data_IF_901657450435
#
_entry.id   IF_901657450435
#
_cell.length_a   1.000
_cell.length_b   1.000
_cell.length_c   1.000
_cell.angle_alpha   90.00
_cell.angle_beta   90.00
_cell.angle_gamma   90.00
#
_symmetry.space_group_name_H-M   'P 1'
#
loop_
_entity.id
_entity.type
_entity.pdbx_description
1 polymer ?
#
# COMPACT_ATOMS: atom_id res chain seq x y z
N UNK A 1 58.40 15.01 35.02
CA UNK A 1 58.05 15.91 34.41
C UNK A 1 57.48 15.50 32.78
N UNK A 2 57.99 14.87 32.27
CA UNK A 2 57.55 14.60 30.48
C UNK A 2 56.40 13.72 30.59
N UNK A 3 55.90 12.89 31.49
CA UNK A 3 55.43 11.76 31.79
C UNK A 3 53.91 12.35 31.46
N UNK A 4 53.36 13.26 32.47
CA UNK A 4 52.42 14.12 32.62
C UNK A 4 51.76 14.78 31.24
N UNK A 5 52.69 15.25 30.70
CA UNK A 5 52.66 16.22 29.09
C UNK A 5 52.12 14.84 28.08
N UNK A 6 53.03 13.84 28.08
CA UNK A 6 52.15 13.18 26.94
C UNK A 6 51.31 12.02 27.19
N UNK A 7 50.65 11.87 28.34
CA UNK A 7 49.09 11.55 28.75
C UNK A 7 48.39 12.60 28.41
N UNK A 8 48.72 14.11 28.63
CA UNK A 8 47.26 14.65 28.10
C UNK A 8 47.13 14.89 26.45
N UNK A 9 48.10 14.39 25.98
CA UNK A 9 48.44 14.86 24.63
C UNK A 9 47.24 13.16 24.09
N UNK A 10 47.54 12.15 24.42
CA UNK A 10 46.98 11.05 24.60
C UNK A 10 45.60 10.93 24.42
N UNK A 11 44.76 11.39 25.66
CA UNK A 11 43.69 11.95 26.46
C UNK A 11 43.14 12.62 25.28
N UNK A 12 43.52 14.06 24.82
CA UNK A 12 43.28 14.54 23.84
C UNK A 12 43.21 14.16 22.48
N UNK A 13 43.92 13.21 21.93
CA UNK A 13 43.64 12.55 20.89
C UNK A 13 43.07 11.64 20.64
N UNK A 14 43.05 10.56 21.87
CA UNK A 14 41.33 9.99 22.30
C UNK A 14 40.07 10.93 22.39
N UNK A 15 39.81 12.23 22.48
CA UNK A 15 38.78 13.06 22.26
C UNK A 15 38.55 13.19 21.05
N UNK A 16 39.29 12.95 20.31
CA UNK A 16 39.26 13.71 18.91
C UNK A 16 38.66 12.80 18.10
N UNK A 17 38.99 11.82 18.52
CA UNK A 17 38.26 10.22 18.02
C UNK A 17 36.95 9.53 17.64
N UNK A 18 36.24 10.73 18.76
CA UNK A 18 35.13 10.73 19.07
C UNK A 18 33.93 11.72 18.34
N UNK A 19 34.25 12.19 17.47
CA UNK A 19 33.35 12.92 16.63
C UNK A 19 32.67 11.65 15.77
N UNK A 20 31.80 11.02 16.40
CA UNK A 20 31.01 9.88 15.32
C UNK A 20 30.06 10.63 13.88
N UNK A 21 30.29 10.24 13.40
CA UNK A 21 29.77 10.71 11.42
C UNK A 21 28.55 10.08 12.25
N UNK A 22 27.73 10.90 12.30
CA UNK A 22 26.37 10.50 12.49
C UNK A 22 26.18 9.89 11.21
N UNK A 23 25.37 8.85 11.24
CA UNK A 23 25.04 8.24 9.36
C UNK A 23 23.10 9.21 9.72
N UNK A 24 23.16 9.46 8.71
CA UNK A 24 21.24 10.32 8.81
C UNK A 24 20.81 9.36 7.51
N UNK A 25 19.76 8.63 7.68
CA UNK A 25 18.79 8.47 7.22
C UNK A 25 18.30 9.16 6.07
N UNK A 26 18.44 9.46 4.78
CA UNK A 26 17.68 10.29 3.67
C UNK A 26 16.32 9.72 3.63
N UNK A 27 16.72 8.09 3.37
CA UNK A 27 14.47 7.49 3.11
C UNK A 27 14.07 7.24 4.65
N UNK A 28 13.86 8.60 5.08
CA UNK A 28 12.97 8.98 5.97
C UNK A 28 11.22 8.73 6.36
N UNK A 29 10.15 8.99 7.28
CA UNK A 29 9.00 9.33 6.85
C UNK A 29 8.22 10.42 6.34
N UNK A 30 9.64 11.16 5.69
CA UNK A 30 9.21 12.19 5.19
C UNK A 30 9.85 12.29 3.66
N UNK A 31 10.37 11.37 3.69
CA UNK A 31 10.70 10.90 2.21
C UNK A 31 9.18 10.01 1.62
N UNK A 32 9.11 9.03 2.07
CA UNK A 32 7.55 8.20 1.87
C UNK A 32 6.90 9.22 2.08
N UNK A 33 6.35 10.20 2.77
CA UNK A 33 5.29 11.37 2.37
C UNK A 33 5.20 11.78 1.48
N UNK A 34 6.15 12.60 1.25
CA UNK A 34 6.53 12.92 -0.26
C UNK A 34 6.02 12.22 -1.70
N UNK A 35 6.92 10.86 -1.38
CA UNK A 35 6.34 9.89 -2.46
C UNK A 35 5.06 9.89 -2.64
N UNK A 36 4.35 9.61 -1.43
CA UNK A 36 3.25 9.51 -2.00
C UNK A 36 2.25 11.03 -2.48
N UNK A 37 2.92 12.19 -1.74
CA UNK A 37 1.96 13.29 -2.34
C UNK A 37 2.31 13.34 -3.77
N UNK A 38 3.66 13.06 -4.24
CA UNK A 38 3.77 13.11 -5.95
C UNK A 38 2.89 11.84 -6.23
N UNK A 39 2.35 10.77 -6.03
CA UNK A 39 1.45 9.84 -6.94
C UNK A 39 0.08 10.32 -6.77
N UNK A 40 -0.20 10.47 -5.20
CA UNK A 40 -1.78 10.54 -4.65
C UNK A 40 -2.30 12.32 -4.69
N UNK A 41 -1.30 13.07 -4.19
CA UNK A 41 -1.73 14.60 -3.89
C UNK A 41 -2.27 14.90 -2.64
N UNK A 42 -1.66 13.23 -1.86
CA UNK A 42 -2.22 13.92 -0.23
C UNK A 42 -0.84 12.72 0.57
N UNK A 43 -1.04 13.95 1.78
CA UNK A 43 0.10 13.56 2.58
C UNK A 43 0.16 12.72 3.86
N UNK A 44 1.11 12.30 4.39
CA UNK A 44 0.70 11.25 5.80
C UNK A 44 0.56 12.28 6.58
N UNK A 45 -0.11 11.97 8.15
CA UNK A 45 -0.21 12.77 8.82
C UNK A 45 1.43 12.69 9.85
N UNK A 46 1.12 13.91 10.72
CA UNK A 46 2.95 14.65 11.33
C UNK A 46 2.46 13.72 12.28
N UNK A 47 3.50 13.32 13.05
CA UNK A 47 4.24 12.19 14.35
C UNK A 47 3.38 12.52 15.68
N UNK A 48 3.45 13.94 15.48
CA UNK A 48 3.07 15.00 16.83
C UNK A 48 1.97 14.83 17.79
N UNK A 49 1.56 13.69 17.41
CA UNK A 49 0.10 13.77 18.43
C UNK A 49 -0.59 12.24 18.62
N UNK A 50 0.16 11.95 19.77
CA UNK A 50 -0.59 10.37 20.04
C UNK A 50 -2.06 10.01 20.14
N UNK A 51 -2.60 9.43 20.03
CA UNK A 51 -4.34 8.81 20.60
C UNK A 51 -5.06 9.64 19.60
N UNK A 52 -5.82 8.96 18.54
CA UNK A 52 -7.18 9.88 18.73
C UNK A 52 -7.17 9.53 16.73
N UNK A 53 -8.22 9.69 16.65
CA UNK A 53 -8.64 9.74 15.13
C UNK A 53 -8.27 11.39 14.74
N UNK A 54 -7.62 10.99 13.79
CA UNK A 54 -7.25 12.61 13.13
C UNK A 54 -8.50 12.59 11.72
N UNK A 55 -8.99 13.91 11.08
CA UNK A 55 -9.01 13.92 9.81
C UNK A 55 -8.50 14.86 9.38
N UNK A 56 -7.83 14.93 7.76
CA UNK A 56 -7.02 16.01 7.27
C UNK A 56 -7.85 17.48 7.49
N UNK A 57 -7.40 18.25 7.37
CA UNK A 57 -8.21 19.94 7.36
C UNK A 57 -9.05 20.11 5.84
N UNK A 58 -10.41 20.60 6.61
CA UNK A 58 -11.45 20.36 5.57
C UNK A 58 -12.64 19.57 5.56
N UNK A 59 -12.19 18.26 5.89
CA UNK A 59 -12.98 17.10 6.15
C UNK A 59 -13.73 16.93 7.08
N UNK A 60 -14.79 16.79 6.75
CA UNK A 60 -16.06 16.17 8.00
C UNK A 60 -16.99 15.17 7.67
N UNK A 61 -16.96 14.09 8.40
CA UNK A 61 -18.16 13.02 8.32
C UNK A 61 -19.53 13.30 7.90
N UNK A 62 -19.96 14.54 8.76
CA UNK A 62 -21.38 14.49 8.85
C UNK A 62 -21.99 15.17 7.45
N UNK A 63 -21.27 15.74 6.09
CA UNK A 63 -21.69 16.19 5.12
C UNK A 63 -21.53 15.08 3.96
N UNK A 64 -20.65 13.44 4.40
CA UNK A 64 -20.59 13.05 3.68
C UNK A 64 -18.77 13.36 3.44
N UNK A 65 -18.32 11.83 2.60
CA UNK A 65 -16.83 11.95 2.01
C UNK A 65 -17.19 11.47 0.91
N UNK A 66 -16.18 12.22 0.06
CA UNK A 66 -15.94 11.26 -0.91
C UNK A 66 -14.54 10.71 -1.06
N UNK A 67 -14.46 10.11 -2.49
CA UNK A 67 -13.57 9.06 -2.89
C UNK A 67 -11.79 9.63 -2.15
N UNK A 68 -11.48 10.80 -2.42
CA UNK A 68 -10.49 11.49 -2.51
C UNK A 68 -10.16 11.86 -1.38
N UNK A 69 -11.17 12.68 -0.03
CA UNK A 69 -11.28 12.50 1.54
C UNK A 69 -11.29 11.16 1.96
N UNK A 70 -11.51 10.18 1.63
CA UNK A 70 -11.45 9.16 1.81
C UNK A 70 -10.18 7.86 2.13
N UNK A 71 -9.65 8.19 0.79
CA UNK A 71 -7.89 8.31 0.13
C UNK A 71 -7.31 8.72 1.38
N UNK A 72 -7.42 10.03 1.53
CA UNK A 72 -6.90 11.01 2.73
C UNK A 72 -7.06 10.66 4.23
N UNK A 73 -8.25 10.91 4.46
CA UNK A 73 -8.31 9.80 5.99
C UNK A 73 -7.74 8.77 5.84
N UNK A 74 -7.58 7.87 5.14
CA UNK A 74 -6.93 6.23 5.35
C UNK A 74 -5.18 6.47 5.44
N UNK A 75 -5.16 7.18 4.85
CA UNK A 75 -3.38 7.37 4.59
C UNK A 75 -2.75 7.89 5.94
N UNK A 76 -3.89 8.42 6.48
CA UNK A 76 -3.58 9.20 7.90
C UNK A 76 -3.70 7.98 8.86
N UNK A 77 -5.09 7.33 9.13
CA UNK A 77 -5.32 6.90 10.42
C UNK A 77 -5.45 5.13 9.91
N UNK A 78 -5.12 4.48 8.91
CA UNK A 78 -5.03 3.01 8.61
C UNK A 78 -4.03 2.53 9.32
N UNK A 79 -4.52 1.86 10.90
CA UNK A 79 -3.71 1.05 11.72
C UNK A 79 -2.60 0.31 11.17
N UNK A 80 -2.76 -0.61 10.15
CA UNK A 80 -1.89 -1.90 9.46
C UNK A 80 -0.68 -0.99 9.04
N UNK A 81 -1.02 0.27 8.05
CA UNK A 81 -0.11 1.45 7.52
C UNK A 81 0.61 1.98 8.49
N UNK A 82 0.27 2.63 9.28
CA UNK A 82 0.70 3.07 10.37
C UNK A 82 1.58 2.41 11.21
N UNK A 83 1.71 0.94 11.16
CA UNK A 83 2.06 -0.05 12.43
C UNK A 83 3.85 -0.38 11.07
N UNK A 84 3.46 -0.23 9.71
CA UNK A 84 4.09 -0.83 8.58
C UNK A 84 5.08 0.53 8.85
N UNK A 85 4.89 1.56 9.32
CA UNK A 85 5.67 3.45 8.90
C UNK A 85 6.60 2.81 10.21
N UNK A 86 6.25 2.20 11.36
CA UNK A 86 7.70 1.85 12.50
C UNK A 86 8.36 1.42 11.86
N UNK A 87 8.50 -0.15 10.85
CA UNK A 87 9.77 -0.64 10.05
C UNK A 87 10.46 0.40 9.63
N UNK A 88 10.65 1.75 9.62
CA UNK A 88 11.65 2.80 9.28
C UNK A 88 12.42 3.11 10.94
N UNK A 89 11.50 3.11 12.09
CA UNK A 89 12.20 3.22 13.37
C UNK A 89 13.47 1.95 13.26
N UNK A 90 13.02 0.83 12.81
CA UNK A 90 14.06 -0.29 12.68
C UNK A 90 15.34 -0.07 12.31
N UNK A 91 15.02 0.53 10.95
CA UNK A 91 15.59 0.69 10.05
C UNK A 91 16.88 1.45 10.08
N UNK A 92 16.24 2.56 11.15
CA UNK A 92 17.10 3.50 11.78
C UNK A 92 18.04 3.20 12.67
N UNK A 93 17.71 2.65 13.57
CA UNK A 93 18.38 1.80 14.41
C UNK A 93 19.23 0.83 13.81
N UNK A 94 18.93 0.21 12.87
CA UNK A 94 20.13 -0.42 12.32
C UNK A 94 21.42 0.17 11.50
N UNK A 95 20.88 0.84 11.07
CA UNK A 95 21.89 1.73 9.95
C UNK A 95 22.73 2.94 11.34
N UNK A 96 22.07 3.24 12.61
CA UNK A 96 22.68 3.44 13.74
C UNK A 96 23.95 2.44 14.19
N UNK A 97 23.72 1.09 14.31
CA UNK A 97 24.15 0.07 14.80
C UNK A 97 25.19 -0.16 13.90
N UNK A 98 25.06 0.04 12.65
CA UNK A 98 25.64 -0.59 11.13
C UNK A 98 27.26 0.41 11.38
N UNK A 99 26.97 1.71 11.63
CA UNK A 99 27.80 2.94 11.87
C UNK A 99 28.97 2.42 13.08
N UNK A 100 28.76 1.59 14.20
CA UNK A 100 29.18 1.97 15.52
C UNK A 100 30.33 0.97 14.92
N UNK A 101 31.31 1.49 15.70
CA UNK A 101 32.58 0.73 15.98
C UNK A 101 32.29 -0.55 17.12
N UNK A 102 33.12 -1.66 17.22
CA UNK A 102 33.09 -2.45 18.40
C UNK A 102 33.35 -1.72 19.25
N UNK A 103 33.03 -1.56 21.11
CA UNK A 103 34.43 -1.57 21.81
C UNK A 103 34.97 -2.19 22.47
N UNK A 104 36.11 -1.48 22.98
CA UNK A 104 37.31 -1.69 22.96
C UNK A 104 37.02 -3.04 24.57
N UNK A 105 37.60 -3.64 24.48
CA UNK A 105 37.59 -4.71 25.69
C UNK A 105 38.81 -4.65 26.73
N UNK A 106 38.21 -4.06 28.30
CA UNK A 106 39.38 -3.82 29.29
C UNK A 106 39.66 -5.37 30.24
N UNK A 107 40.31 -5.59 30.01
CA UNK A 107 40.61 -6.91 31.19
C UNK A 107 41.64 -6.66 32.44
N UNK A 108 41.13 -7.29 33.34
CA UNK A 108 42.53 -6.32 34.71
C UNK A 108 42.92 -8.16 35.52
N UNK A 109 43.72 -8.82 35.47
CA UNK A 109 44.01 -9.81 36.65
C UNK A 109 44.51 -9.16 37.64
N UNK A 110 44.31 -9.38 38.56
CA UNK A 110 44.50 -9.38 40.31
C UNK A 110 45.81 -10.26 40.46
N UNK A 111 46.69 -9.92 40.93
CA UNK A 111 47.79 -10.52 41.70
C UNK A 111 47.39 -11.65 42.03
N UNK A 112 47.89 -13.19 42.10
CA UNK A 112 47.67 -14.32 43.27
C UNK A 112 48.97 -14.74 43.38
N UNK A 113 49.67 -14.69 44.63
CA UNK A 113 50.94 -15.00 44.70
C UNK A 113 52.03 -14.59 44.32
N UNK A 114 53.08 -14.50 43.38
CA UNK A 114 54.03 -13.81 42.76
C UNK A 114 53.77 -13.02 41.74
N UNK A 115 52.65 -13.22 40.98
CA UNK A 115 51.90 -12.83 39.88
C UNK A 115 51.76 -11.21 40.01
N UNK A 116 52.01 -10.29 39.37
CA UNK A 116 51.85 -8.97 39.57
C UNK A 116 50.13 -8.85 38.36
N UNK A 117 49.92 -7.62 38.81
CA UNK A 117 48.27 -7.11 38.29
C UNK A 117 48.62 -6.88 37.01
N UNK A 118 47.92 -7.15 36.13
CA UNK A 118 48.20 -7.46 34.27
C UNK A 118 46.50 -6.56 33.94
N UNK A 119 47.09 -5.66 33.27
CA UNK A 119 45.91 -4.33 32.32
C UNK A 119 46.21 -4.47 31.01
N UNK A 120 44.94 -5.14 30.35
CA UNK A 120 44.93 -5.37 29.10
C UNK A 120 43.81 -4.58 28.33
N UNK A 121 44.02 -4.10 27.19
CA UNK A 121 43.09 -3.37 26.63
C UNK A 121 43.26 -3.93 24.99
N UNK A 122 42.00 -4.48 24.80
CA UNK A 122 41.90 -5.52 23.04
C UNK A 122 41.25 -3.98 22.35
N UNK A 123 42.00 -4.05 21.26
CA UNK A 123 40.76 -3.31 20.11
C UNK A 123 40.64 -4.03 18.83
N UNK A 124 39.26 -4.46 19.05
CA UNK A 124 38.51 -4.91 17.32
C UNK A 124 39.43 -3.80 16.35
N UNK A 125 40.12 -4.01 15.45
CA UNK A 125 40.43 -3.03 13.91
C UNK A 125 39.09 -3.67 13.05
N UNK A 126 39.41 -4.63 12.37
CA UNK A 126 38.60 -5.18 11.86
C UNK A 126 37.09 -4.29 11.34
N UNK A 127 36.46 -3.64 12.27
CA UNK A 127 35.45 -2.73 12.61
C UNK A 127 35.68 -1.74 11.86
N UNK A 128 36.79 -1.23 11.54
CA UNK A 128 37.23 -0.38 10.92
C UNK A 128 36.93 -0.39 9.33
N UNK A 129 37.43 -1.14 8.76
CA UNK A 129 37.54 -1.55 7.28
C UNK A 129 36.28 -2.22 6.69
N UNK A 130 35.33 -3.08 8.03
CA UNK A 130 34.05 -3.75 7.76
C UNK A 130 32.26 -2.63 7.75
N UNK A 131 33.15 -1.51 8.63
CA UNK A 131 32.27 -0.76 8.74
C UNK A 131 31.60 -0.04 7.52
N UNK A 132 32.87 0.57 6.06
CA UNK A 132 31.61 1.01 4.93
C UNK A 132 30.66 0.38 4.21
N UNK A 133 31.02 -1.39 4.65
CA UNK A 133 29.95 -2.33 3.70
C UNK A 133 29.06 -2.37 4.71
N UNK A 134 29.10 -2.51 6.07
CA UNK A 134 27.92 -2.81 7.12
C UNK A 134 26.97 -1.29 6.63
N UNK A 135 27.45 -0.37 6.73
CA UNK A 135 26.57 0.89 6.19
C UNK A 135 26.45 1.12 5.46
N UNK A 136 26.47 0.98 3.98
CA UNK A 136 26.04 0.60 3.27
C UNK A 136 24.92 -0.51 3.15
N UNK A 137 25.11 -1.26 3.31
CA UNK A 137 24.10 -2.88 3.37
C UNK A 137 22.69 -2.05 4.25
N UNK A 138 23.33 -1.67 5.36
CA UNK A 138 21.81 -0.78 6.04
C UNK A 138 21.29 0.33 5.22
N UNK A 139 22.15 1.21 4.68
CA UNK A 139 21.33 2.23 3.96
C UNK A 139 20.50 1.55 2.61
N UNK A 140 21.16 0.80 1.97
CA UNK A 140 20.51 0.37 1.31
C UNK A 140 19.56 -0.11 1.60
N UNK A 141 18.81 -1.11 2.71
CA UNK A 141 18.39 -1.93 3.27
C UNK A 141 17.07 -1.23 3.70
N UNK A 142 18.03 0.18 4.32
CA UNK A 142 16.76 1.39 4.96
C UNK A 142 15.77 2.43 3.51
N UNK A 143 16.45 1.96 2.29
CA UNK A 143 15.72 2.55 1.17
C UNK A 143 14.71 1.71 0.75
N UNK A 144 15.48 0.75 0.84
CA UNK A 144 14.23 -0.68 0.08
C UNK A 144 13.28 -0.87 0.71
N UNK A 145 13.47 -0.60 2.40
CA UNK A 145 11.96 -0.41 2.98
C UNK A 145 11.44 0.57 2.71
N UNK A 146 11.69 2.01 2.88
CA UNK A 146 10.83 3.40 2.17
C UNK A 146 10.01 2.41 0.80
N UNK A 147 11.11 2.39 0.09
CA UNK A 147 10.22 1.47 -1.26
C UNK A 147 8.73 1.04 -0.94
N UNK A 148 9.08 -0.09 -0.22
CA UNK A 148 8.29 -0.71 0.34
C UNK A 148 6.82 -0.31 0.93
N UNK A 149 7.47 0.51 1.32
CA UNK A 149 5.92 1.81 2.40
C UNK A 149 5.22 2.60 1.47
N UNK A 150 5.99 3.35 0.42
CA UNK A 150 5.23 3.51 -0.73
C UNK A 150 4.65 3.15 -1.19
N UNK A 151 4.87 1.91 -1.98
CA UNK A 151 4.27 0.51 -2.32
C UNK A 151 2.87 0.23 -1.82
N UNK A 152 3.20 -0.07 -0.43
CA UNK A 152 2.00 -0.56 0.45
C UNK A 152 0.78 1.01 0.70
N UNK A 153 1.24 2.14 0.52
CA UNK A 153 0.67 3.49 0.21
C UNK A 153 -0.47 3.17 -0.36
N UNK A 154 0.19 3.24 -1.52
CA UNK A 154 -0.39 3.29 -2.76
C UNK A 154 -1.53 1.57 -2.89
N UNK A 155 -0.97 0.72 -2.09
CA UNK A 155 -1.50 -0.31 -2.51
C UNK A 155 -3.34 -0.07 -1.38
N UNK A 156 -2.76 0.45 -0.06
CA UNK A 156 -4.05 1.24 0.12
C UNK A 156 -4.89 2.27 0.18
N UNK A 157 -4.58 3.45 -0.69
CA UNK A 157 -5.24 3.84 -1.50
C UNK A 157 -5.82 3.21 -2.91
N UNK A 158 -5.34 2.00 -3.82
CA UNK A 158 -6.73 1.47 -4.15
C UNK A 158 -7.60 0.59 -3.82
N UNK A 159 -7.42 0.07 -2.31
CA UNK A 159 -7.97 -0.73 -1.73
C UNK A 159 -9.39 0.32 -0.81
N UNK A 160 -8.98 1.52 -0.78
CA UNK A 160 -9.47 2.41 -0.27
C UNK A 160 -10.81 2.62 -1.71
N UNK A 161 -10.39 3.32 -2.67
CA UNK A 161 -10.99 3.50 -4.04
C UNK A 161 -11.76 2.13 -4.33
N UNK A 162 -11.27 1.32 -4.44
CA UNK A 162 -12.36 0.23 -4.35
C UNK A 162 -13.74 -0.20 -3.55
N UNK A 163 -12.99 -0.04 -2.10
CA UNK A 163 -14.54 -0.39 -0.91
C UNK A 163 -15.07 0.71 -0.89
N UNK A 164 -14.76 1.76 -1.46
CA UNK A 164 -15.18 3.06 -1.65
C UNK A 164 -16.85 2.90 -2.84
N UNK A 165 -16.07 2.56 -3.28
CA UNK A 165 -16.77 2.31 -5.05
C UNK A 165 -17.54 0.83 -4.70
N UNK A 166 -17.35 -0.28 -4.15
CA UNK A 166 -18.43 -1.10 -3.75
C UNK A 166 -19.40 -0.99 -2.83
N UNK A 167 -19.35 0.01 -1.96
CA UNK A 167 -19.95 0.43 -1.28
C UNK A 167 -21.31 1.27 -1.94
N UNK A 168 -20.33 2.63 -2.48
CA UNK A 168 -21.63 3.25 -3.12
C UNK A 168 -22.79 2.40 -4.26
N UNK A 169 -22.31 1.39 -5.00
CA UNK A 169 -22.74 0.01 -5.58
C UNK A 169 -23.61 -0.04 -4.54
N UNK A 170 -23.40 -0.75 -3.39
CA UNK A 170 -23.96 -1.75 -2.80
C UNK A 170 -25.09 -0.93 -1.84
N UNK A 171 -25.27 0.29 -1.81
CA UNK A 171 -25.86 1.15 -1.40
C UNK A 171 -27.16 1.82 -2.40
N UNK A 172 -26.75 1.49 -3.64
CA UNK A 172 -27.62 1.80 -4.81
C UNK A 172 -28.87 0.79 -5.16
N UNK A 173 -27.43 -0.43 -5.46
CA UNK A 173 -28.19 -1.72 -5.32
C UNK A 173 -29.41 -2.05 -4.38
N UNK A 174 -29.05 -1.68 -3.17
CA UNK A 174 -30.16 -2.08 -2.34
C UNK A 174 -31.09 -0.96 -2.14
N UNK A 175 -31.20 0.19 -2.60
CA UNK A 175 -32.02 1.02 -3.17
C UNK A 175 -33.07 0.77 -4.22
N UNK A 176 -32.36 0.45 -5.31
CA UNK A 176 -33.08 -0.23 -6.60
C UNK A 176 -33.78 -1.53 -6.08
N UNK A 177 -32.90 -2.85 -5.20
CA UNK A 177 -33.96 -3.98 -4.69
C UNK A 177 -35.58 -3.06 -3.69
N UNK A 178 -35.64 -2.36 -3.37
CA UNK A 178 -36.39 -1.49 -2.39
C UNK A 178 -37.32 -1.04 -3.34
N UNK A 179 -36.99 -0.38 -4.73
CA UNK A 179 -37.74 -0.27 -5.40
C UNK A 179 -38.79 -1.20 -6.43
N UNK A 180 -37.65 -2.29 -6.37
CA UNK A 180 -37.98 -3.69 -6.87
C UNK A 180 -39.50 -4.74 -6.04
N UNK A 181 -39.25 -4.27 -5.00
CA UNK A 181 -39.70 -5.15 -3.81
C UNK A 181 -41.12 -4.62 -3.86
N UNK A 182 -40.93 -3.35 -3.56
CA UNK A 182 -42.78 -2.38 -3.95
C UNK A 182 -43.21 -2.83 -4.65
N UNK A 183 -42.59 -2.50 -6.26
CA UNK A 183 -43.48 -3.12 -7.40
C UNK A 183 -43.89 -4.65 -7.04
N UNK A 184 -43.39 -5.57 -6.99
CA UNK A 184 -44.02 -6.35 -6.81
C UNK A 184 -44.62 -6.69 -5.45
N UNK A 185 -44.91 -6.11 -4.67
CA UNK A 185 -45.85 -5.77 -3.93
C UNK A 185 -47.43 -5.57 -4.65
N UNK A 186 -46.91 -4.56 -5.49
CA UNK A 186 -48.18 -3.85 -6.00
C UNK A 186 -48.38 -5.45 -7.14
N UNK A 187 -47.86 -5.76 -8.02
CA UNK A 187 -48.32 -7.03 -9.06
C UNK A 187 -48.95 -8.16 -7.60
N UNK A 188 -48.63 -8.45 -6.67
CA UNK A 188 -49.04 -9.22 -5.83
C UNK A 188 -50.59 -8.84 -5.48
N UNK A 189 -50.82 -7.54 -4.95
CA UNK A 189 -51.95 -7.19 -4.73
C UNK A 189 -52.85 -7.31 -6.02
N UNK A 190 -52.29 -7.09 -7.48
CA UNK A 190 -53.13 -7.25 -8.20
C UNK A 190 -53.79 -8.22 -8.88
N UNK A 191 -52.95 -9.18 -8.38
CA UNK A 191 -52.84 -10.66 -8.66
C UNK A 191 -53.93 -11.43 -7.71
N UNK A 192 -54.16 -11.11 -6.49
CA UNK A 192 -54.64 -11.66 -5.69
C UNK A 192 -56.40 -11.07 -5.72
N UNK A 193 -56.53 -9.62 -6.37
CA UNK A 193 -57.20 -9.37 -6.46
C UNK A 193 -58.40 -10.23 -7.87
N UNK A 194 -57.54 -10.13 -8.73
CA UNK A 194 -58.16 -11.34 -10.26
C UNK A 194 -58.11 -12.76 -9.38
N UNK A 195 -57.48 -13.09 -8.65
CA UNK A 195 -57.87 -14.61 -8.15
C UNK A 195 -59.08 -14.45 -7.34
N UNK A 196 -59.75 -13.40 -6.52
CA UNK A 196 -60.44 -13.35 -5.94
C UNK A 196 -61.96 -12.96 -7.01
N UNK A 197 -61.61 -12.50 -8.08
CA UNK A 197 -61.99 -12.36 -9.53
C UNK A 197 -62.58 -13.68 -10.07
N UNK A 198 -62.13 -14.61 -10.02
CA UNK A 198 -62.08 -15.84 -11.03
C UNK A 198 -61.35 -15.98 -12.11
N UNK A 199 -60.34 -14.86 -12.33
CA UNK A 199 -59.70 -14.90 -13.50
C UNK A 199 -58.48 -15.32 -13.56
N UNK A 200 -57.44 -15.55 -12.47
CA UNK A 200 -56.47 -16.85 -12.45
C UNK A 200 -56.60 -17.91 -12.07
N UNK A 201 -55.75 -18.38 -11.30
CA UNK A 201 -55.51 -19.86 -10.60
C UNK A 201 -54.72 -19.45 -9.46
N UNK A 202 -55.04 -20.28 -8.48
CA UNK A 202 -54.13 -19.83 -7.29
C UNK A 202 -52.95 -20.50 -7.84
N UNK A 203 -52.63 -21.60 -8.64
CA UNK A 203 -51.28 -21.93 -8.87
C UNK A 203 -50.38 -20.17 -9.49
N UNK A 204 -51.05 -19.48 -10.35
CA UNK A 204 -50.65 -18.02 -11.00
C UNK A 204 -50.02 -17.26 -9.59
N UNK A 205 -51.04 -16.75 -8.72
CA UNK A 205 -50.93 -16.10 -7.52
C UNK A 205 -49.65 -16.89 -6.93
N UNK A 206 -49.90 -18.33 -6.41
CA UNK A 206 -48.65 -18.38 -5.64
C UNK A 206 -47.00 -18.59 -6.60
N UNK A 207 -47.24 -18.11 -7.70
CA UNK A 207 -45.72 -18.25 -8.41
C UNK A 207 -45.46 -16.70 -8.23
N UNK A 208 -46.20 -15.37 -8.34
CA UNK A 208 -45.82 -13.87 -7.76
C UNK A 208 -45.56 -14.12 -6.72
N UNK A 209 -46.45 -14.70 -5.67
CA UNK A 209 -46.06 -14.58 -4.09
C UNK A 209 -44.74 -15.42 -3.76
N UNK A 210 -43.88 -16.07 -4.29
CA UNK A 210 -42.84 -16.78 -4.27
C UNK A 210 -41.62 -16.25 -5.31
N UNK A 211 -42.25 -15.41 -6.62
CA UNK A 211 -41.06 -13.93 -7.02
C UNK A 211 -40.84 -13.03 -5.93
N UNK A 212 -42.26 -12.33 -5.36
CA UNK A 212 -41.95 -11.46 -4.53
C UNK A 212 -41.54 -11.59 -3.23
N UNK A 213 -41.52 -12.59 -2.38
CA UNK A 213 -40.27 -13.68 -1.63
C UNK A 213 -39.32 -13.45 -1.99
N UNK A 214 -38.89 -13.79 -2.64
CA UNK A 214 -37.69 -14.02 -3.83
C UNK A 214 -36.86 -12.53 -3.51
N UNK A 215 -37.70 -11.28 -4.08
CA UNK A 215 -36.96 -9.88 -4.12
C UNK A 215 -37.21 -9.52 -2.69
N UNK A 216 -37.88 -9.73 -1.72
CA UNK A 216 -37.42 -9.54 -0.52
C UNK A 216 -36.57 -10.03 0.05
N UNK A 217 -36.49 -11.01 -0.22
CA UNK A 217 -34.95 -11.68 0.23
C UNK A 217 -33.39 -10.93 -0.27
N UNK A 218 -34.03 -10.50 -1.77
CA UNK A 218 -32.08 -10.26 -1.73
C UNK A 218 -33.09 -8.77 -1.19
N UNK A 219 -33.28 -8.24 -1.40
CA UNK A 219 -33.44 -6.58 -0.31
C UNK A 219 -32.56 -7.07 0.90
N UNK A 220 -32.83 -8.25 1.62
CA UNK A 220 -32.27 -8.27 3.09
C UNK A 220 -31.11 -8.40 3.19
N UNK A 221 -30.54 -9.07 1.81
CA UNK A 221 -28.85 -9.64 1.33
C UNK A 221 -28.32 -8.00 1.09
N UNK A 222 -28.69 -7.15 0.31
CA UNK A 222 -28.09 -6.29 -0.02
C UNK A 222 -27.86 -5.21 1.00
N UNK A 223 -29.27 -4.72 1.75
CA UNK A 223 -28.95 -3.87 3.08
C UNK A 223 -27.86 -4.71 4.14
N UNK A 224 -27.65 -6.09 3.95
CA UNK A 224 -26.92 -6.52 5.14
C UNK A 224 -24.67 -6.39 4.33
N UNK A 225 -24.86 -6.65 2.57
CA UNK A 225 -23.99 -6.48 2.29
C UNK A 225 -23.80 -5.20 2.41
N UNK A 226 -24.45 -3.76 1.95
CA UNK A 226 -23.99 -2.95 2.42
C UNK A 226 -23.29 -2.02 4.04
N UNK A 227 -23.79 -3.01 4.83
CA UNK A 227 -23.49 -3.11 5.99
C UNK A 227 -21.96 -3.60 6.33
N UNK A 228 -21.65 -4.59 5.83
CA UNK A 228 -20.44 -5.04 5.89
C UNK A 228 -19.46 -4.37 5.10
N UNK A 229 -19.85 -3.68 4.40
CA UNK A 229 -18.75 -2.91 3.39
C UNK A 229 -18.89 -1.55 3.86
N UNK A 230 -19.70 -1.18 4.81
CA UNK A 230 -19.50 0.40 5.73
C UNK A 230 -18.40 -0.26 6.54
N UNK A 231 -18.70 -1.26 7.42
CA UNK A 231 -17.54 -1.65 8.48
C UNK A 231 -16.05 -2.02 7.58
N UNK A 232 -15.97 -2.36 6.68
CA UNK A 232 -14.78 -3.16 5.97
C UNK A 232 -14.51 -1.33 5.61
N UNK A 233 -15.02 -0.47 5.22
CA UNK A 233 -14.47 0.71 4.35
C UNK A 233 -13.97 1.35 5.87
N UNK A 234 -14.79 1.79 7.05
CA UNK A 234 -14.33 2.33 8.49
C UNK A 234 -12.97 1.32 8.68
N UNK A 235 -12.91 0.07 9.23
CA UNK A 235 -11.64 -0.32 9.24
C UNK A 235 -10.31 0.35 8.18
N UNK A 236 -10.64 0.16 6.73
CA UNK A 236 -9.46 1.03 6.30
C UNK A 236 -9.20 2.38 6.71
N UNK A 237 -10.22 2.94 6.93
CA UNK A 237 -10.14 4.38 7.03
C UNK A 237 -9.61 4.91 8.80
N UNK A 238 -9.56 3.98 9.68
CA UNK A 238 -9.19 3.91 10.86
C UNK A 238 -10.50 4.33 11.45
N UNK A 239 -11.63 4.41 11.71
CA UNK A 239 -12.46 4.64 11.76
C UNK A 239 -13.97 3.82 12.68
N UNK A 240 -13.01 2.54 13.05
CA UNK A 240 -13.80 1.56 13.78
C UNK A 240 -14.55 1.76 14.70
N UNK A 241 -14.34 3.28 15.55
CA UNK A 241 -15.14 3.93 16.30
C UNK A 241 -16.47 4.48 16.21
N UNK A 242 -16.30 4.52 15.26
CA UNK A 242 -17.44 5.19 14.32
C UNK A 242 -19.25 4.74 14.41
N UNK A 243 -20.10 5.19 14.69
CA UNK A 243 -21.00 3.93 15.19
C UNK A 243 -22.06 4.24 13.97
N UNK A 244 -22.40 5.45 13.48
CA UNK A 244 -23.18 6.20 12.32
C UNK A 244 -22.33 5.39 10.86
N UNK A 245 -23.38 5.23 10.10
CA UNK A 245 -23.08 4.64 8.42
C UNK A 245 -22.70 5.99 8.04
N UNK A 246 -21.54 5.72 7.30
CA UNK A 246 -20.36 6.70 6.76
C UNK A 246 -21.56 7.13 5.43
N UNK A 247 -21.74 8.60 5.31
CA UNK A 247 -22.41 8.76 3.93
C UNK A 247 -21.13 8.98 2.54
N UNK A 248 -21.98 8.69 2.01
CA UNK A 248 -20.87 8.67 0.54
C UNK A 248 -21.76 9.92 0.01
N UNK A 249 -20.44 10.70 -0.79
CA UNK A 249 -20.72 11.56 -1.69
C UNK A 249 -20.43 11.03 -2.98
N UNK A 250 -20.30 10.05 -3.77
CA UNK A 250 -20.04 9.59 -5.54
C UNK A 250 -19.97 10.62 -6.15
N UNK A 251 -18.94 10.75 -6.83
CA UNK A 251 -18.63 11.63 -7.68
C UNK A 251 -18.71 11.16 -8.75
N UNK A 252 -19.59 11.54 -9.68
CA UNK A 252 -19.58 11.01 -10.61
C UNK A 252 -18.66 11.04 -11.81
N UNK A 253 -17.21 10.81 -11.85
CA UNK A 253 -16.33 10.86 -12.85
C UNK A 253 -16.61 9.82 -14.18
N UNK A 254 -17.37 10.38 -15.18
CA UNK A 254 -16.65 9.72 -16.17
C UNK A 254 -15.45 9.78 -16.66
N UNK A 255 -14.26 8.23 -16.23
CA UNK A 255 -12.93 8.61 -16.87
C UNK A 255 -12.70 7.76 -18.30
N UNK A 256 -12.55 8.60 -18.98
CA UNK A 256 -12.60 8.14 -20.81
C UNK A 256 -11.31 8.56 -21.24
N UNK A 257 -10.33 7.41 -20.81
CA UNK A 257 -8.87 7.55 -21.16
C UNK A 257 -8.32 6.52 -21.94
N UNK A 258 -7.58 6.54 -22.74
CA UNK A 258 -7.22 6.61 -24.06
C UNK A 258 -5.47 5.72 -24.18
N UNK A 259 -5.25 5.18 -23.81
CA UNK A 259 -3.73 4.71 -23.74
C UNK A 259 -3.33 4.03 -24.39
N UNK A 260 -1.68 4.01 -24.89
CA UNK A 260 -1.10 3.12 -25.59
C UNK A 260 -0.27 1.96 -24.68
N UNK A 261 -0.75 0.63 -24.33
CA UNK A 261 0.02 -0.12 -24.12
C UNK A 261 0.85 0.01 -23.67
N UNK A 262 2.25 -0.16 -24.65
CA UNK A 262 3.46 -0.20 -24.24
C UNK A 262 3.75 0.99 -23.43
N UNK A 263 3.16 2.10 -24.03
CA UNK A 263 3.57 3.61 -22.90
C UNK A 263 3.31 3.47 -21.53
N UNK A 264 2.40 2.39 -21.32
CA UNK A 264 1.81 2.24 -19.87
C UNK A 264 2.70 1.27 -19.14
N UNK A 265 3.38 0.20 -19.98
CA UNK A 265 4.01 -0.69 -19.36
C UNK A 265 5.37 -0.17 -18.78
N UNK A 266 6.03 0.78 -19.94
CA UNK A 266 7.08 1.36 -19.80
C UNK A 266 7.53 2.29 -18.52
N UNK A 267 6.09 3.05 -18.18
CA UNK A 267 5.81 4.16 -17.29
C UNK A 267 5.76 3.33 -15.96
N UNK A 268 5.12 2.14 -16.46
CA UNK A 268 5.36 1.37 -14.71
C UNK A 268 6.53 1.17 -14.14
N UNK A 269 7.52 0.65 -15.69
CA UNK A 269 8.76 0.50 -14.84
C UNK A 269 9.41 1.20 -14.73
N UNK A 270 9.29 2.30 -14.60
CA UNK A 270 9.95 4.17 -14.70
C UNK A 270 9.46 4.35 -13.11
N UNK A 271 8.38 4.17 -12.75
CA UNK A 271 7.39 4.75 -11.87
C UNK A 271 7.28 3.89 -10.61
N UNK A 272 7.36 2.42 -10.50
CA UNK A 272 6.82 1.73 -9.70
C UNK A 272 7.89 1.57 -8.21
N UNK A 273 7.39 1.49 -7.10
CA UNK A 273 8.31 1.33 -6.08
C UNK A 273 8.47 0.37 -5.74
N UNK A 274 8.23 -1.35 -6.04
CA UNK A 274 7.98 -2.17 -5.56
C UNK A 274 9.27 -2.96 -6.98
N UNK A 275 9.65 -2.17 -8.12
CA UNK A 275 10.70 -2.17 -8.73
C UNK A 275 12.16 -1.62 -8.64
N UNK A 276 11.55 -0.63 -8.03
CA UNK A 276 12.56 0.20 -6.98
C UNK A 276 13.42 -0.37 -6.39
N UNK A 277 12.49 -0.86 -5.54
CA UNK A 277 12.93 -1.73 -4.12
C UNK A 277 13.46 -2.93 -4.28
N UNK A 278 13.19 -3.79 -5.61
CA UNK A 278 13.92 -5.06 -6.44
C UNK A 278 15.26 -4.49 -6.71
N UNK A 279 15.28 -3.39 -7.06
CA UNK A 279 16.84 -3.05 -7.69
C UNK A 279 17.85 -2.90 -6.69
N UNK A 280 16.97 -2.03 -5.55
CA UNK A 280 17.74 -2.01 -4.17
C UNK A 280 18.60 -3.19 -3.08
N UNK A 281 17.91 -4.22 -3.75
CA UNK A 281 17.47 -5.90 -2.67
C UNK A 281 18.95 -6.03 -3.78
N UNK A 282 19.00 -5.95 -4.92
CA UNK A 282 20.13 -6.52 -5.66
C UNK A 282 21.50 -5.57 -4.96
N UNK A 283 21.50 -4.52 -4.95
CA UNK A 283 22.90 -3.48 -4.72
C UNK A 283 23.12 -3.91 -2.98
N UNK A 284 21.95 -3.94 -1.99
CA UNK A 284 22.02 -4.64 -0.84
C UNK A 284 22.90 -5.87 -0.88
N UNK A 285 22.49 -6.95 -1.28
CA UNK A 285 23.04 -8.54 -1.55
C UNK A 285 24.13 -8.08 -1.75
N UNK A 286 24.95 -7.37 -2.77
CA UNK A 286 26.27 -7.08 -3.18
C UNK A 286 27.01 -6.15 -2.16
N UNK A 287 26.52 -5.52 -1.57
CA UNK A 287 27.17 -4.93 -0.23
C UNK A 287 27.71 -6.11 0.53
N UNK A 288 26.52 -6.41 1.36
CA UNK A 288 26.69 -7.57 1.89
C UNK A 288 27.61 -9.15 1.83
N UNK A 289 27.83 -9.16 0.69
CA UNK A 289 28.70 -10.01 -0.17
C UNK A 289 30.00 -9.36 0.09
N UNK A 290 30.54 -7.95 -0.08
CA UNK A 290 31.91 -7.30 0.24
C UNK A 290 31.94 -7.52 1.88
N UNK A 291 31.09 -7.44 2.31
CA UNK A 291 30.64 -7.19 3.87
C UNK A 291 31.50 -9.26 4.27
N UNK A 292 30.79 -10.36 3.86
CA UNK A 292 31.14 -11.48 4.43
C UNK A 292 32.05 -11.67 3.66
N UNK A 293 33.22 -10.76 2.68
CA UNK A 293 34.55 -11.45 2.40
C UNK A 293 35.03 -10.44 2.95
N UNK A 294 35.10 -9.33 3.41
CA UNK A 294 35.93 -8.42 4.26
C UNK A 294 36.68 -9.10 5.42
N UNK A 295 35.37 -10.42 5.84
CA UNK A 295 35.27 -10.84 7.79
C UNK A 295 36.82 -12.04 7.53
N UNK A 296 37.42 -12.35 6.36
CA UNK A 296 38.45 -13.41 6.47
C UNK A 296 39.62 -13.36 7.42
N UNK A 297 39.65 -11.52 7.50
CA UNK A 297 40.64 -11.28 8.16
C UNK A 297 40.57 -10.77 9.73
N UNK A 298 40.67 -11.17 10.66
CA UNK A 298 40.44 -10.42 12.21
C UNK A 298 41.34 -9.95 12.29
N UNK A 299 41.61 -8.71 12.92
CA UNK A 299 42.71 -8.30 13.94
C UNK A 299 42.44 -6.92 14.79
N UNK A 300 43.24 -7.33 15.95
CA UNK A 300 42.92 -7.02 16.98
C UNK A 300 44.10 -6.67 17.75
N UNK A 301 44.25 -4.95 18.13
CA UNK A 301 44.98 -4.17 18.50
C UNK A 301 44.78 -4.36 20.39
N UNK A 302 46.10 -4.90 20.46
CA UNK A 302 46.81 -4.96 22.14
C UNK A 302 47.77 -3.85 22.76
N UNK A 303 47.10 -3.16 24.10
CA UNK A 303 47.55 -2.46 24.91
C UNK A 303 47.98 -2.90 26.32
N UNK A 304 48.80 -3.80 26.78
CA UNK A 304 49.24 -4.27 27.84
C UNK A 304 50.06 -3.05 28.45
N UNK A 305 49.67 -3.15 29.93
CA UNK A 305 50.33 -2.86 31.05
C UNK A 305 50.40 -3.53 32.43
N UNK A 306 51.53 -3.67 32.56
CA UNK A 306 51.75 -4.67 33.90
C UNK A 306 52.41 -3.68 34.74
N UNK A 307 52.25 -3.54 36.02
CA UNK A 307 52.74 -3.16 37.39
C UNK A 307 53.58 -4.10 38.16
N UNK A 308 55.08 -3.22 38.28
CA UNK A 308 55.93 -4.21 39.22
C UNK A 308 56.44 -4.94 38.20
N UNK A 309 56.80 -4.81 37.00
CA UNK A 309 57.92 -5.38 36.30
C UNK A 309 59.08 -5.33 36.76
N UNK A 310 60.32 -6.00 35.95
CA UNK A 310 62.32 -5.96 35.92
C UNK A 310 62.34 -4.86 36.05
N UNK A 311 61.63 -3.62 35.67
CA UNK A 311 62.27 -2.28 35.28
C UNK A 311 61.20 -1.41 36.08
N UNK A 312 59.61 -1.78 36.99
CA UNK A 312 58.84 -1.17 37.14
C UNK A 312 57.86 -1.43 36.81
N UNK A 313 56.67 -0.28 35.91
CA UNK A 313 55.59 -0.44 34.81
C UNK A 313 56.16 -0.63 33.69
N UNK A 314 55.50 -1.52 33.24
CA UNK A 314 55.94 -1.91 31.61
C UNK A 314 54.73 -1.75 31.00
N UNK A 315 55.07 -1.23 29.66
CA UNK A 315 54.13 -0.50 28.24
C UNK A 315 54.35 -1.73 27.29
N UNK A 316 53.85 -2.59 26.92
CA UNK A 316 53.92 -3.61 25.81
C UNK A 316 52.22 -3.34 24.34
N UNK A 317 52.75 -2.48 23.36
CA UNK A 317 51.74 -2.78 22.08
C UNK A 317 52.24 -4.28 21.79
N UNK A 318 50.71 -4.80 21.28
CA UNK A 318 50.64 -6.15 20.94
C UNK A 318 49.68 -5.99 19.95
N UNK A 319 50.10 -7.20 18.64
CA UNK A 319 48.76 -7.74 17.95
C UNK A 319 48.30 -8.71 17.77
N UNK A 320 46.95 -8.89 17.95
CA UNK A 320 46.72 -10.72 17.61
C UNK A 320 45.61 -10.67 16.35
N UNK A 321 45.76 -11.37 15.19
CA UNK A 321 45.61 -11.66 14.10
C UNK A 321 45.01 -13.43 14.20
N UNK A 322 43.66 -13.77 13.89
CA UNK A 322 43.44 -15.00 13.40
C UNK A 322 43.99 -15.46 12.13
N UNK A 323 44.85 -16.73 11.81
CA UNK A 323 45.20 -17.23 10.71
C UNK A 323 43.72 -18.14 10.08
N UNK A 324 43.57 -17.97 8.92
CA UNK A 324 42.76 -17.93 8.31
C UNK A 324 42.89 -20.08 7.68
N UNK A 325 43.59 -20.76 8.49
CA UNK A 325 44.19 -21.80 8.44
C UNK A 325 42.95 -22.77 7.80
N UNK A 326 42.13 -23.04 8.68
CA UNK A 326 40.71 -23.96 8.74
C UNK A 326 39.17 -23.51 7.97
N UNK A 327 39.24 -22.05 8.09
CA UNK A 327 38.02 -21.30 7.40
C UNK A 327 38.35 -19.91 6.97
N UNK A 328 38.24 -19.93 6.06
CA UNK A 328 38.14 -18.78 4.83
C UNK A 328 36.81 -18.25 4.60
N UNK A 329 35.82 -18.44 5.87
CA UNK A 329 34.43 -17.85 5.39
C UNK A 329 33.87 -18.63 4.04
N UNK A 330 34.28 -19.65 3.52
CA UNK A 330 33.61 -19.39 2.21
C UNK A 330 32.16 -19.68 2.10
N UNK A 331 31.54 -20.86 3.35
CA UNK A 331 30.40 -21.12 3.70
C UNK A 331 29.24 -19.78 3.81
N UNK A 332 29.78 -18.87 4.21
CA UNK A 332 29.02 -17.41 4.10
C UNK A 332 29.30 -16.98 3.44
N UNK A 333 30.52 -16.69 2.40
CA UNK A 333 30.56 -16.14 1.36
C UNK A 333 29.79 -16.65 0.15
N UNK A 334 29.63 -17.96 0.17
CA UNK A 334 28.96 -18.94 -0.88
C UNK A 334 27.15 -18.51 -0.80
N UNK A 335 26.90 -18.61 0.54
CA UNK A 335 25.47 -17.96 0.95
C UNK A 335 24.98 -16.94 0.86
N UNK A 336 26.24 -15.76 0.68
CA UNK A 336 25.47 -14.15 -0.03
C UNK A 336 26.02 -14.20 -1.41
N UNK A 337 26.45 -14.96 -2.11
CA UNK A 337 26.10 -14.93 -3.65
C UNK A 337 25.11 -16.12 -3.78
N UNK A 338 24.24 -16.99 -3.57
CA UNK A 338 23.23 -17.34 -3.37
C UNK A 338 21.69 -16.37 -3.07
N UNK A 339 21.86 -15.38 -2.39
CA UNK A 339 20.95 -14.56 -1.76
C UNK A 339 20.76 -13.36 -3.19
N UNK A 340 22.55 -13.24 -3.26
CA UNK A 340 22.41 -11.62 -4.38
C UNK A 340 21.77 -12.30 -5.94
N UNK A 341 22.35 -14.16 -6.57
CA UNK A 341 21.52 -14.44 -7.22
C UNK A 341 19.63 -14.54 -7.04
N UNK A 342 19.84 -14.86 -6.25
CA UNK A 342 18.11 -14.64 -5.70
C UNK A 342 17.40 -13.48 -5.77
N UNK A 343 17.76 -12.31 -5.47
CA UNK A 343 17.86 -10.92 -5.47
C UNK A 343 17.53 -10.80 -7.13
N UNK A 344 18.40 -10.91 -7.84
CA UNK A 344 18.37 -11.10 -9.31
C UNK A 344 17.26 -11.73 -10.41
N UNK A 345 16.63 -12.82 -9.24
CA UNK A 345 15.65 -13.37 -10.19
C UNK A 345 14.50 -12.67 -9.69
N UNK A 346 14.35 -12.69 -8.15
CA UNK A 346 13.19 -11.85 -7.72
C UNK A 346 13.28 -10.34 -8.53
N UNK A 347 14.15 -9.68 -8.90
CA UNK A 347 14.15 -8.61 -9.69
C UNK A 347 12.90 -9.14 -10.53
N UNK A 348 13.24 -10.14 -11.62
CA UNK A 348 12.97 -10.52 -12.95
C UNK A 348 11.18 -10.75 -12.85
N UNK A 349 11.18 -11.34 -11.72
CA UNK A 349 9.78 -11.58 -11.60
C UNK A 349 8.80 -10.58 -11.09
N UNK A 350 9.03 -9.51 -10.27
CA UNK A 350 8.67 -8.19 -10.09
C UNK A 350 8.13 -7.26 -11.39
N UNK A 351 9.42 -7.61 -11.83
CA UNK A 351 9.44 -6.92 -13.37
C UNK A 351 8.19 -7.27 -14.48
N UNK A 352 8.24 -9.04 -14.10
CA UNK A 352 7.70 -9.56 -15.30
C UNK A 352 5.71 -9.59 -14.79
N UNK A 353 5.84 -9.28 -13.58
CA UNK A 353 4.72 -9.11 -12.44
C UNK A 353 4.18 -7.82 -13.08
N UNK A 354 4.75 -6.82 -13.07
CA UNK A 354 4.28 -5.49 -13.45
C UNK A 354 3.60 -5.49 -14.80
N UNK A 355 4.48 -5.91 -15.78
CA UNK A 355 3.94 -6.12 -17.44
C UNK A 355 2.65 -7.07 -17.09
N UNK A 356 2.52 -7.98 -16.63
CA UNK A 356 1.32 -8.65 -16.48
C UNK A 356 0.16 -7.79 -16.09
N UNK A 357 0.15 -7.12 -14.89
CA UNK A 357 -0.64 -6.29 -13.84
C UNK A 357 -1.48 -5.33 -14.67
N UNK A 358 -0.33 -4.33 -15.49
CA UNK A 358 -0.47 -3.37 -16.20
C UNK A 358 -1.53 -3.91 -17.72
N UNK A 359 -0.93 -4.97 -18.02
CA UNK A 359 -2.05 -5.78 -19.58
C UNK A 359 -3.04 -5.74 -18.63
N UNK A 360 -3.35 -6.92 -17.77
CA UNK A 360 -4.40 -7.09 -17.00
C UNK A 360 -5.22 -6.02 -16.73
N UNK A 361 -5.29 -5.48 -16.16
CA UNK A 361 -5.64 -4.07 -15.83
C UNK A 361 -6.46 -2.86 -16.91
N UNK A 362 -5.40 -2.90 -17.69
CA UNK A 362 -6.01 -2.36 -19.02
C UNK A 362 -7.04 -2.85 -19.91
N UNK A 363 -6.61 -4.50 -20.31
CA UNK A 363 -7.83 -5.11 -20.73
C UNK A 363 -9.01 -4.94 -19.54
N UNK A 364 -9.31 -5.01 -18.78
CA UNK A 364 -10.14 -4.74 -17.65
C UNK A 364 -10.88 -3.34 -18.06
N UNK A 365 -9.96 -2.86 -17.64
CA UNK A 365 -10.98 -1.26 -18.06
C UNK A 365 -11.21 -0.55 -19.57
N UNK A 366 -10.69 -1.39 -20.64
CA UNK A 366 -11.16 -1.16 -21.68
C UNK A 366 -12.55 -2.29 -21.80
N UNK A 367 -12.40 -3.25 -21.48
CA UNK A 367 -14.15 -3.77 -21.28
C UNK A 367 -14.74 -3.37 -20.70
N UNK A 368 -14.63 -2.55 -19.05
CA UNK A 368 -15.89 -1.85 -18.61
C UNK A 368 -16.16 -0.82 -19.38
N UNK A 369 -15.36 -0.14 -19.93
CA UNK A 369 -15.51 1.42 -20.44
C UNK A 369 -16.39 0.92 -22.06
N UNK A 370 -16.33 0.13 -22.48
CA UNK A 370 -17.26 -0.26 -23.77
C UNK A 370 -18.45 -1.32 -23.55
N UNK A 371 -18.53 -1.83 -21.85
CA UNK A 371 -19.89 -2.32 -21.52
C UNK A 371 -20.77 -0.86 -21.18
N UNK A 372 -19.66 -0.27 -20.41
CA UNK A 372 -20.88 1.22 -19.79
C UNK A 372 -21.60 1.63 -21.14
N UNK A 373 -21.00 2.05 -22.05
CA UNK A 373 -20.84 2.55 -23.73
C UNK A 373 -21.93 2.03 -23.79
N UNK A 374 -22.32 0.51 -24.24
CA UNK A 374 -23.27 -0.04 -24.97
C UNK A 374 -24.65 0.29 -24.45
N UNK A 375 -24.60 0.11 -22.35
CA UNK A 375 -25.66 0.33 -21.48
C UNK A 375 -25.89 1.68 -21.69
N UNK A 376 -25.42 2.94 -21.70
CA UNK A 376 -26.10 4.13 -21.93
C UNK A 376 -26.38 4.38 -23.53
N UNK A 377 -25.88 4.16 -24.33
CA UNK A 377 -25.97 4.18 -26.21
C UNK A 377 -27.59 3.41 -26.14
N UNK A 378 -27.46 2.32 -25.69
CA UNK A 378 -28.48 0.93 -26.59
C UNK A 378 -29.67 0.82 -25.49
N UNK A 379 -29.37 0.44 -24.73
CA UNK A 379 -30.19 -0.38 -23.09
C UNK A 379 -30.88 0.53 -22.44
N UNK A 380 -30.24 1.79 -22.45
CA UNK A 380 -31.02 2.12 -21.32
C UNK A 380 -32.02 3.71 -21.56
N UNK A 381 -31.57 3.89 -22.55
CA UNK A 381 -32.80 4.51 -23.49
C UNK A 381 -33.63 4.03 -24.29
N UNK A 382 -33.64 2.57 -24.84
CA UNK A 382 -34.08 1.94 -25.03
C UNK A 382 -35.44 1.11 -23.92
N UNK A 383 -34.78 1.09 -23.03
CA UNK A 383 -35.92 0.64 -21.66
C UNK A 383 -36.50 1.87 -21.69
N UNK A 384 -36.14 2.97 -21.00
CA UNK A 384 -36.88 4.26 -21.17
C UNK A 384 -38.41 4.65 -21.77
N UNK A 385 -37.97 4.45 -23.28
CA UNK A 385 -38.69 4.20 -24.18
C UNK A 385 -39.79 3.81 -24.20
N UNK A 386 -39.75 2.34 -23.55
CA UNK A 386 -40.62 0.94 -23.03
C UNK A 386 -41.48 1.50 -22.58
N UNK A 387 -41.01 1.94 -21.51
CA UNK A 387 -41.53 2.31 -20.32
C UNK A 387 -42.74 3.61 -20.65
N UNK A 388 -42.21 4.22 -21.57
CA UNK A 388 -42.52 5.49 -21.86
C UNK A 388 -44.28 4.99 -22.83
N UNK A 389 -43.54 4.26 -23.45
CA UNK A 389 -44.93 3.86 -24.36
C UNK A 389 -45.61 2.78 -23.93
N UNK A 390 -45.56 2.26 -23.58
CA UNK A 390 -45.98 1.36 -22.12
C UNK A 390 -47.24 2.16 -21.35
N UNK A 391 -46.80 3.25 -20.79
CA UNK A 391 -47.62 4.47 -20.24
C UNK A 391 -48.63 5.12 -20.95
N UNK A 392 -48.24 5.22 -22.41
CA UNK A 392 -48.99 5.81 -23.01
C UNK A 392 -50.45 4.86 -23.61
N UNK A 393 -49.51 3.80 -24.03
CA UNK A 393 -51.06 2.04 -24.02
C UNK A 393 -51.27 2.01 -23.03
N UNK A 394 -51.24 1.85 -21.64
CA UNK A 394 -52.14 1.89 -20.84
C UNK A 394 -53.30 2.63 -20.70
N UNK A 395 -52.66 4.29 -20.75
CA UNK A 395 -53.98 5.31 -20.75
C UNK A 395 -55.11 5.46 -21.52
N UNK A 396 -54.44 4.73 -22.63
CA UNK A 396 -55.70 4.58 -23.84
C UNK A 396 -56.11 2.95 -23.34
N UNK A 397 -56.16 1.94 -22.53
CA UNK A 397 -56.67 0.81 -22.63
C UNK A 397 -56.18 -0.34 -23.56
N UNK A 398 -54.89 -0.30 -24.18
CA UNK A 398 -54.50 -0.78 -25.04
C UNK A 398 -53.63 -1.97 -24.24
N UNK A 399 -52.90 -2.09 -23.30
CA UNK A 399 -52.64 -2.84 -22.24
C UNK A 399 -52.93 -2.92 -20.71
N UNK A 400 -52.68 -4.32 -20.56
CA UNK A 400 -53.33 -3.91 -18.52
C UNK A 400 -52.36 -3.52 -18.10
N UNK A 401 -52.27 -2.75 -17.03
CA UNK A 401 -51.65 -2.52 -15.89
C UNK A 401 -50.38 -3.62 -15.76
N UNK A 402 -50.57 -4.50 -15.36
CA UNK A 402 -49.64 -5.93 -15.17
C UNK A 402 -48.45 -5.55 -16.18
N UNK A 403 -49.02 -5.33 -17.08
CA UNK A 403 -47.89 -5.39 -18.50
C UNK A 403 -47.05 -4.15 -18.65
N UNK A 404 -47.84 -2.76 -18.18
CA UNK A 404 -47.24 -1.60 -17.49
C UNK A 404 -45.68 -1.81 -16.20
N UNK A 405 -46.42 -2.69 -15.58
CA UNK A 405 -45.15 -3.02 -14.61
C UNK A 405 -44.56 -4.01 -14.83
N UNK A 406 -44.24 -4.96 -15.73
CA UNK A 406 -43.53 -5.83 -16.32
C UNK A 406 -42.49 -4.64 -17.03
N UNK A 407 -42.73 -3.95 -18.25
CA UNK A 407 -41.46 -3.00 -18.55
C UNK A 407 -41.08 -1.63 -17.32
N UNK A 408 -41.64 -1.27 -16.48
CA UNK A 408 -41.24 -0.64 -15.28
C UNK A 408 -40.23 -1.91 -14.73
N UNK A 409 -40.27 -3.03 -14.38
CA UNK A 409 -39.24 -3.84 -14.06
C UNK A 409 -37.88 -4.19 -14.80
N UNK A 410 -38.45 -3.91 -15.91
CA UNK A 410 -37.57 -4.18 -17.15
C UNK A 410 -36.70 -2.88 -17.00
N UNK A 411 -36.73 -2.08 -16.73
CA UNK A 411 -36.46 -0.62 -16.15
C UNK A 411 -35.58 -0.45 -15.14
N UNK A 412 -35.71 -0.85 -14.10
CA UNK A 412 -35.28 -1.45 -12.61
C UNK A 412 -33.76 -1.98 -13.07
N UNK A 413 -34.38 -3.23 -13.64
CA UNK A 413 -33.11 -4.18 -14.26
C UNK A 413 -32.19 -3.46 -15.06
N UNK A 414 -32.46 -2.59 -15.51
CA UNK A 414 -31.32 -1.98 -16.48
C UNK A 414 -30.65 -0.65 -16.02
N UNK A 415 -31.22 -0.07 -15.19
CA UNK A 415 -30.72 1.43 -13.86
C UNK A 415 -29.68 -0.24 -13.05
N UNK A 416 -30.02 -1.15 -12.40
CA UNK A 416 -28.87 -2.07 -11.96
C UNK A 416 -27.99 -2.24 -12.48
N UNK A 417 -28.13 -2.97 -13.80
CA UNK A 417 -27.01 -3.03 -14.63
C UNK A 417 -26.04 -1.59 -15.24
N UNK A 418 -26.93 -0.41 -15.06
CA UNK A 418 -25.89 0.76 -15.79
C UNK A 418 -25.10 1.37 -14.15
N UNK A 419 -26.08 1.09 -12.54
CA UNK A 419 -25.13 1.03 -11.07
C UNK A 419 -23.31 -0.02 -11.47
N UNK A 420 -24.01 -1.01 -11.81
CA UNK A 420 -22.74 -2.32 -11.64
C UNK A 420 -22.05 -1.88 -12.93
N UNK A 421 -22.14 -1.00 -14.12
CA UNK A 421 -21.11 -1.12 -15.48
C UNK A 421 -20.48 0.26 -14.44
N UNK A 422 -21.07 1.20 -13.91
CA UNK A 422 -20.10 2.78 -13.45
C UNK A 422 -19.07 2.06 -12.12
N UNK A 423 -19.58 1.06 -11.46
CA UNK A 423 -19.05 0.71 -10.51
C UNK A 423 -17.78 -0.30 -10.81
N UNK A 424 -17.72 -1.10 -12.16
CA UNK A 424 -17.05 -1.88 -12.66
C UNK A 424 -16.08 -0.93 -13.40
N UNK A 425 -15.88 0.09 -13.97
CA UNK A 425 -15.02 0.95 -14.89
C UNK A 425 -14.92 1.73 -13.77
N UNK A 426 -15.00 2.03 -12.45
CA UNK A 426 -14.65 2.89 -11.28
C UNK A 426 -12.88 1.73 -10.46
N UNK A 427 -13.80 0.39 -10.64
CA UNK A 427 -12.86 -0.67 -9.90
C UNK A 427 -11.77 -0.68 -10.91
N UNK A 428 -11.78 -0.88 -12.27
CA UNK A 428 -10.75 -1.49 -12.93
C UNK A 428 -9.90 -0.19 -13.15
N UNK A 429 -10.22 1.15 -13.14
CA UNK A 429 -9.56 2.33 -13.25
C UNK A 429 -8.73 2.43 -11.95
N UNK A 430 -9.56 2.40 -10.53
CA UNK A 430 -8.30 2.25 -9.81
C UNK A 430 -7.42 1.07 -9.64
N UNK A 431 -7.93 -0.21 -10.30
CA UNK A 431 -6.58 -1.09 -10.25
C UNK A 431 -5.40 -0.79 -11.82
N UNK A 432 -5.93 0.12 -12.81
CA UNK A 432 -5.22 0.31 -13.49
C UNK A 432 -4.49 1.45 -13.38
N UNK A 433 -4.62 2.73 -12.43
CA UNK A 433 -4.10 3.36 -11.35
C UNK A 433 -2.81 2.79 -10.80
N UNK A 434 -3.19 1.84 -9.96
CA UNK A 434 -2.43 1.06 -9.10
C UNK A 434 -1.44 0.10 -9.79
N UNK A 435 -1.29 -0.59 -10.95
CA UNK A 435 -0.47 -1.09 -12.07
C UNK A 435 0.48 -0.75 -12.74
N UNK A 436 -0.12 0.81 -12.48
CA UNK A 436 1.29 2.30 -13.36
C UNK A 436 1.67 2.68 -12.67
N UNK A 437 1.64 3.13 -11.46
CA UNK A 437 1.64 3.52 -10.52
C UNK A 437 1.35 4.89 -10.11
N UNK A 438 -0.03 5.61 -10.26
CA UNK A 438 -0.71 6.50 -9.32
C UNK A 438 0.46 8.11 -10.37
N UNK A 439 0.83 7.40 -12.10
CA UNK A 439 1.52 8.51 -12.26
C UNK A 439 0.56 9.43 -13.18
N UNK A 440 0.22 10.51 -12.55
CA UNK A 440 -0.81 11.72 -12.70
C UNK A 440 -1.01 12.33 -14.01
N UNK A 441 0.85 12.36 -14.63
CA UNK A 441 0.68 13.23 -15.65
C UNK A 441 0.60 12.38 -17.36
N UNK A 442 0.35 10.99 -17.21
CA UNK A 442 -0.03 9.95 -18.50
C UNK A 442 -1.36 10.09 -18.00
N UNK A 443 -2.35 10.67 -17.17
CA UNK A 443 -3.77 10.43 -17.05
C UNK A 443 -4.07 11.76 -17.65
N UNK A 444 -3.65 13.37 -17.51
CA UNK A 444 -3.82 14.01 -17.86
C UNK A 444 -3.52 14.97 -19.19
N UNK A 445 -2.81 13.92 -20.29
CA UNK A 445 -2.47 14.66 -21.40
C UNK A 445 -3.36 15.12 -22.22
N UNK A 446 -4.82 14.60 -22.43
CA UNK A 446 -5.56 14.83 -23.32
C UNK A 446 -7.10 15.89 -22.95
N UNK A 447 -6.87 16.29 -21.66
CA UNK A 447 -8.09 17.61 -21.26
C UNK A 447 -7.43 18.21 -22.09
N UNK A 448 -6.72 18.38 -22.71
CA UNK A 448 -5.91 19.45 -23.24
C UNK A 448 -6.14 20.05 -25.10
N UNK A 449 -6.43 17.97 -25.18
CA UNK A 449 -6.41 18.18 -26.77
C UNK A 449 -7.64 17.96 -27.55
N UNK A 450 -8.97 17.90 -26.31
CA UNK A 450 -10.17 17.68 -26.71
C UNK A 450 -11.23 19.23 -27.11
N UNK A 451 -10.32 20.04 -26.00
CA UNK A 451 -10.64 21.67 -25.81
C UNK A 451 -10.36 22.03 -27.31
N UNK A 452 -9.29 21.58 -27.96
CA UNK A 452 -8.65 22.59 -29.44
C UNK A 452 -9.91 21.73 -30.32
N UNK A 453 -10.35 20.44 -30.47
CA UNK A 453 -10.97 19.77 -31.37
C UNK A 453 -12.45 20.43 -31.77
N UNK A 454 -12.75 20.85 -30.41
CA UNK A 454 -14.44 21.50 -30.03
C UNK A 454 -14.28 22.61 -30.64
N UNK A 455 -13.55 23.51 -30.47
CA UNK A 455 -12.77 24.76 -31.51
C UNK A 455 -12.94 24.94 -32.58
N UNK A 456 -12.66 23.63 -33.02
CA UNK A 456 -12.30 23.78 -34.45
C UNK A 456 -13.74 23.41 -35.03
N UNK A 457 -14.93 22.38 -34.86
CA UNK A 457 -16.20 21.99 -35.22
C UNK A 457 -17.10 23.06 -34.98
#
# INVERSE_FOLDING_TARGET
MRLKTTCKYLIFSFMLISVGCSTHLTHDRAYVSDSIIKYTGHNLASVENENGLRLPDGISLTDGITEDEAVAIALWNNAIFQADLVSLGFSRADLAEAGMLSNPVFSVFFPAGPKQMETTIFMVLESLWQRPYRVSAAKLSAERVAENLVQNGLNLVRDVMITYTNLAFTQEQANIAREETALNDEIVSIVHARLSAGDISGLEEASFQLEAAGKQRDLVNNVRDAILLDAELKKLLGLEQEQNTIKLTPTLVDVDWIFNLEELVTSAYAARPDLRAAEIAIEEAGKRLGWERSKIFKFTAIVDFNENGRSGSEFGPGAMFELPVFNWNNGKVSRSKAQMEQAVREYVVVKQGIAFKVREAYTNYLSAQEALKILRSDMLPSAVTAVNKAGKRYSVGEISYLELLGFKKQLLNTRLREAESIAGLRRASAQLRNSVGFKQDILKTEESGFAEIKEKL
#
